data_IF_662237958264
#
_entry.id   IF_662237958264
#
_cell.length_a   1.000
_cell.length_b   1.000
_cell.length_c   1.000
_cell.angle_alpha   90.00
_cell.angle_beta   90.00
_cell.angle_gamma   90.00
#
_symmetry.space_group_name_H-M   'P 1'
#
loop_
_entity.id
_entity.type
_entity.pdbx_description
1 polymer ?
#
# COMPACT_ATOMS: atom_id res chain seq x y z
N UNK A 1 -10.60 27.81 8.90
CA UNK A 1 -9.38 26.91 8.73
C UNK A 1 -9.72 25.27 7.98
N UNK A 2 -9.14 25.29 6.87
CA UNK A 2 -9.43 24.30 5.92
C UNK A 2 -8.48 22.75 6.82
N UNK A 3 -9.11 22.20 7.22
CA UNK A 3 -7.95 20.66 7.55
C UNK A 3 -6.89 20.48 6.33
N UNK A 4 -5.93 20.55 6.73
CA UNK A 4 -4.60 19.97 5.95
C UNK A 4 -4.61 18.43 5.47
N UNK A 5 -5.44 18.02 4.61
CA UNK A 5 -5.93 16.78 5.05
C UNK A 5 -5.42 16.23 3.63
N UNK A 6 -4.70 17.31 2.81
CA UNK A 6 -3.95 17.06 1.56
C UNK A 6 -2.29 16.57 1.33
N UNK A 7 -1.81 16.97 2.78
CA UNK A 7 -0.33 16.27 2.88
C UNK A 7 -0.05 15.06 2.89
N UNK A 8 -0.80 13.85 2.88
CA UNK A 8 -0.38 12.72 3.07
C UNK A 8 -0.19 11.84 1.91
N UNK A 9 -0.90 12.45 1.01
CA UNK A 9 -0.62 11.72 -0.93
C UNK A 9 0.33 12.40 -1.64
N UNK A 10 0.82 13.41 -1.47
CA UNK A 10 1.20 14.51 -2.21
C UNK A 10 3.01 14.49 -2.25
N UNK A 11 3.32 13.75 -1.37
CA UNK A 11 4.88 13.40 -1.22
C UNK A 11 5.60 12.22 -2.17
N UNK A 12 5.08 12.06 -3.27
CA UNK A 12 5.30 10.42 -4.14
C UNK A 12 4.87 10.51 -5.09
N UNK A 13 5.77 10.65 -6.09
CA UNK A 13 5.67 10.38 -7.51
C UNK A 13 5.89 11.64 -8.22
N UNK A 14 7.10 12.43 -8.39
CA UNK A 14 7.70 12.86 -9.87
C UNK A 14 8.09 11.79 -10.70
N UNK A 15 7.61 11.25 -11.26
CA UNK A 15 7.94 10.28 -12.47
C UNK A 15 8.83 11.13 -13.45
N UNK A 16 9.66 11.44 -13.54
CA UNK A 16 10.63 11.69 -14.39
C UNK A 16 10.58 10.90 -15.83
N UNK A 17 10.09 11.29 -16.87
CA UNK A 17 10.06 10.01 -18.22
C UNK A 17 11.53 9.14 -18.17
N UNK A 18 11.01 7.78 -18.68
CA UNK A 18 11.94 7.53 -18.62
C UNK A 18 13.68 6.69 -18.04
N UNK A 19 13.60 5.56 -16.84
CA UNK A 19 14.66 4.84 -17.46
C UNK A 19 14.03 3.79 -16.13
N UNK A 20 14.11 2.79 -16.39
CA UNK A 20 14.18 1.21 -16.03
C UNK A 20 14.21 1.18 -14.34
N UNK A 21 13.56 -0.18 -14.01
CA UNK A 21 13.96 -0.59 -12.62
C UNK A 21 13.76 0.18 -11.86
N UNK A 22 12.70 0.64 -11.54
CA UNK A 22 12.69 1.92 -9.99
C UNK A 22 12.21 1.32 -9.38
N UNK A 23 11.86 0.77 -7.85
CA UNK A 23 11.53 0.71 -7.08
C UNK A 23 10.93 2.23 -6.90
N UNK A 24 9.58 2.17 -6.12
CA UNK A 24 8.50 3.22 -5.87
C UNK A 24 9.13 3.37 -5.03
N UNK A 25 9.57 3.92 -3.73
CA UNK A 25 9.09 4.25 -2.58
C UNK A 25 8.07 5.05 -2.43
N UNK A 26 7.09 4.33 -1.89
CA UNK A 26 5.38 4.44 -1.84
C UNK A 26 6.04 5.64 -0.31
N UNK A 27 5.18 6.94 0.30
CA UNK A 27 5.15 8.05 0.95
C UNK A 27 5.17 6.96 2.40
N UNK A 28 6.11 7.54 3.18
CA UNK A 28 5.58 6.63 4.65
C UNK A 28 3.85 7.05 5.24
N UNK A 29 3.32 6.76 5.62
CA UNK A 29 1.70 6.86 6.76
C UNK A 29 2.17 6.44 7.64
N UNK A 30 1.37 7.69 8.64
CA UNK A 30 0.84 7.02 10.15
C UNK A 30 -0.30 6.80 10.01
N UNK A 31 -0.68 5.70 11.27
CA UNK A 31 -1.95 5.18 11.38
C UNK A 31 -2.58 6.17 11.97
N UNK A 32 -3.57 6.17 11.25
CA UNK A 32 -4.44 7.60 12.03
C UNK A 32 -5.56 7.15 12.77
N UNK A 33 -6.16 6.12 12.28
CA UNK A 33 -7.84 5.65 13.07
C UNK A 33 -7.45 4.36 13.57
N UNK A 34 -6.95 3.73 14.62
CA UNK A 34 -7.20 2.21 15.01
C UNK A 34 -8.25 1.73 14.81
N UNK A 35 -9.26 2.09 15.36
CA UNK A 35 -10.50 2.16 15.76
C UNK A 35 -11.60 3.31 15.07
N UNK A 36 -10.89 3.37 13.60
CA UNK A 36 -12.54 4.13 12.89
C UNK A 36 -13.88 3.67 12.64
N UNK A 37 -14.99 3.90 12.05
CA UNK A 37 -15.98 3.38 11.87
C UNK A 37 -16.83 3.73 10.86
N UNK A 38 -15.95 4.89 10.36
CA UNK A 38 -16.42 5.15 8.57
C UNK A 38 -16.89 4.10 7.61
N UNK A 39 -17.84 4.21 7.03
CA UNK A 39 -17.99 3.35 5.93
C UNK A 39 -17.31 3.52 4.61
N UNK A 40 -17.14 2.53 4.19
CA UNK A 40 -16.76 2.37 2.78
C UNK A 40 -17.48 2.19 1.48
N UNK A 41 -18.98 2.30 1.93
CA UNK A 41 -20.02 1.71 1.00
C UNK A 41 -20.43 2.76 0.30
N UNK A 42 -20.52 2.84 -1.14
CA UNK A 42 -20.20 3.65 -2.32
C UNK A 42 -18.78 3.86 -2.37
N UNK A 43 -18.11 4.03 -2.08
CA UNK A 43 -16.84 4.00 -2.53
C UNK A 43 -16.07 3.10 -3.46
N UNK A 44 -15.28 3.65 -4.83
CA UNK A 44 -14.46 2.98 -5.40
C UNK A 44 -13.33 3.93 -5.82
N UNK A 45 -12.31 3.20 -6.80
CA UNK A 45 -11.53 3.77 -6.90
C UNK A 45 -11.31 5.09 -7.86
N UNK A 46 -10.57 5.91 -7.65
CA UNK A 46 -10.25 7.41 -8.37
C UNK A 46 -9.03 7.59 -9.07
N UNK A 47 -8.92 8.56 -10.31
CA UNK A 47 -8.19 8.70 -10.76
C UNK A 47 -7.55 10.14 -10.43
N UNK A 48 -6.19 9.90 -9.58
CA UNK A 48 -5.78 12.12 -9.49
C UNK A 48 -5.59 12.15 -11.34
N UNK A 49 -5.99 13.73 -11.36
CA UNK A 49 -5.66 14.46 -12.54
C UNK A 49 -3.97 14.24 -12.52
N UNK A 50 -3.42 14.37 -13.67
CA UNK A 50 -2.15 14.54 -14.42
C UNK A 50 -1.28 13.63 -13.53
N UNK A 51 -2.07 12.46 -13.08
CA UNK A 51 -0.76 11.50 -12.36
C UNK A 51 -1.18 10.11 -13.13
N UNK A 52 -0.08 9.35 -13.96
CA UNK A 52 -0.03 8.13 -14.38
C UNK A 52 0.28 7.09 -13.48
N UNK A 53 -1.19 6.30 -13.92
CA UNK A 53 -1.62 5.22 -13.07
C UNK A 53 -2.52 3.86 -13.26
N UNK A 54 -2.12 3.13 -12.98
CA UNK A 54 -3.38 2.05 -13.10
C UNK A 54 -5.10 2.72 -13.24
N UNK A 55 -5.31 1.92 -13.73
CA UNK A 55 -7.21 1.99 -13.60
C UNK A 55 -8.32 0.63 -13.58
N UNK A 56 -9.35 0.90 -14.15
CA UNK A 56 -9.74 0.03 -13.98
C UNK A 56 -9.98 -1.14 -14.87
N UNK A 57 -9.27 -1.14 -15.74
CA UNK A 57 -9.07 -1.93 -16.70
C UNK A 57 -7.65 -3.03 -17.01
N UNK A 58 -7.21 -2.44 -16.08
CA UNK A 58 -5.98 -3.27 -15.67
C UNK A 58 -6.31 -4.50 -14.96
N UNK A 59 -7.47 -4.10 -13.68
CA UNK A 59 -8.26 -4.94 -12.88
C UNK A 59 -9.23 -5.82 -13.58
N UNK A 60 -9.34 -6.09 -15.13
CA UNK A 60 -10.39 -6.71 -15.64
C UNK A 60 -10.40 -8.49 -15.94
N UNK A 61 -10.95 -9.20 -15.44
CA UNK A 61 -10.72 -10.16 -16.16
C UNK A 61 -9.46 -11.00 -15.44
N UNK A 62 -8.74 -11.11 -14.22
CA UNK A 62 -7.00 -11.66 -13.96
C UNK A 62 -7.57 -11.75 -12.44
N UNK A 63 -6.62 -12.64 -12.17
CA UNK A 63 -6.30 -12.14 -10.09
C UNK A 63 -5.92 -11.38 -9.56
N UNK A 64 -5.71 -10.24 -9.62
CA UNK A 64 -5.35 -9.32 -9.06
C UNK A 64 -6.28 -8.23 -8.20
N UNK A 65 -5.90 -7.88 -7.57
CA UNK A 65 -6.87 -6.86 -6.70
C UNK A 65 -6.18 -5.55 -6.43
N UNK A 66 -7.18 -4.62 -6.43
CA UNK A 66 -6.53 -3.37 -6.29
C UNK A 66 -6.14 -2.77 -4.74
N UNK A 67 -4.90 -4.06 -4.44
CA UNK A 67 -4.10 -3.54 -3.49
C UNK A 67 -3.61 -2.18 -2.92
N UNK A 68 -4.32 -1.94 -2.01
CA UNK A 68 -4.19 -0.62 -0.73
C UNK A 68 -2.55 -0.92 -0.01
N UNK A 69 -2.11 0.42 -0.53
CA UNK A 69 -0.60 0.38 -0.18
C UNK A 69 -1.29 1.07 1.62
N UNK A 70 -1.67 2.35 1.51
CA UNK A 70 -2.25 2.79 2.86
C UNK A 70 -3.51 1.81 3.02
N UNK A 71 -3.64 1.30 4.01
CA UNK A 71 -5.00 0.38 4.16
C UNK A 71 -6.03 1.63 4.43
N UNK A 72 -7.45 1.60 3.72
CA UNK A 72 -8.60 2.19 4.08
C UNK A 72 -9.15 2.10 5.65
N UNK A 73 -8.82 1.00 6.46
CA UNK A 73 -9.60 0.72 7.74
C UNK A 73 -8.01 1.83 8.68
N UNK A 74 -7.21 1.87 7.72
CA UNK A 74 -6.00 2.75 9.25
C UNK A 74 -6.62 4.39 9.06
N UNK A 75 -7.40 4.63 8.01
CA UNK A 75 -7.62 6.30 8.16
C UNK A 75 -9.22 6.48 7.89
N UNK A 76 -10.01 5.20 8.68
CA UNK A 76 -11.33 5.84 8.78
C UNK A 76 -12.66 6.08 9.93
N UNK A 77 -11.25 7.27 10.40
CA UNK A 77 -11.72 8.30 11.28
C UNK A 77 -13.33 9.05 10.55
N UNK A 78 -13.31 9.51 9.81
CA UNK A 78 -13.91 10.19 8.74
C UNK A 78 -14.23 9.99 7.45
N UNK A 79 -15.43 10.16 6.82
CA UNK A 79 -15.70 9.47 5.21
C UNK A 79 -14.82 10.29 4.40
N UNK A 80 -13.63 11.36 4.34
CA UNK A 80 -12.90 11.96 3.66
C UNK A 80 -11.63 11.72 3.26
N UNK A 81 -11.24 11.31 4.84
CA UNK A 81 -10.25 10.55 5.37
C UNK A 81 -10.14 9.25 4.39
N UNK A 82 -10.79 8.58 4.93
CA UNK A 82 -11.13 7.09 3.89
C UNK A 82 -11.27 7.13 2.78
N UNK A 83 -11.94 7.71 1.91
CA UNK A 83 -11.97 8.72 0.66
C UNK A 83 -10.06 8.67 -0.11
N UNK A 84 -9.91 9.40 0.92
CA UNK A 84 -8.25 9.58 0.20
C UNK A 84 -7.50 8.57 0.04
N UNK A 85 -7.82 7.42 0.74
CA UNK A 85 -7.62 6.12 -0.01
C UNK A 85 -7.80 5.00 -1.14
N UNK A 86 -8.80 5.66 -1.62
CA UNK A 86 -8.93 5.02 -2.96
C UNK A 86 -8.76 5.82 -3.85
N UNK A 87 -7.50 6.34 -4.30
CA UNK A 87 -6.66 6.53 -5.11
C UNK A 87 -6.29 5.31 -6.03
N UNK A 88 -5.81 5.50 -7.12
CA UNK A 88 -4.90 4.51 -7.99
C UNK A 88 -3.87 4.79 -7.81
N UNK A 89 -3.12 5.85 -7.11
CA UNK A 89 -1.85 6.35 -6.29
C UNK A 89 -1.70 5.45 -5.54
N UNK A 90 -2.78 5.16 -4.70
CA UNK A 90 -2.62 4.04 -3.30
C UNK A 90 -2.64 2.54 -3.82
N UNK A 91 -3.00 2.33 -5.03
CA UNK A 91 -3.43 1.05 -5.59
C UNK A 91 -1.92 -0.10 -5.91
N UNK A 92 -2.00 -0.75 -6.11
CA UNK A 92 -0.74 -1.85 -6.90
C UNK A 92 -1.85 -2.85 -6.85
N UNK A 93 -1.39 -3.66 -8.40
CA UNK A 93 -1.98 -5.00 -8.37
C UNK A 93 -1.40 -5.71 -7.53
N UNK A 94 -1.87 -6.62 -6.27
CA UNK A 94 -1.70 -7.62 -5.90
C UNK A 94 -2.77 -8.64 -6.07
N UNK A 95 -1.69 -9.59 -5.72
CA UNK A 95 -2.20 -10.87 -5.64
C UNK A 95 -3.64 -11.32 -4.67
N UNK A 96 -4.33 -11.73 -5.07
CA UNK A 96 -5.99 -11.60 -3.95
C UNK A 96 -5.37 -12.51 -2.78
N UNK A 97 -4.91 -13.68 -3.19
CA UNK A 97 -4.63 -14.38 -1.80
C UNK A 97 -3.66 -14.30 -0.91
N UNK A 98 -2.75 -13.16 -1.27
CA UNK A 98 -1.75 -12.28 -0.09
C UNK A 98 -2.43 -11.16 0.05
N UNK A 99 -3.22 -10.35 -0.61
CA UNK A 99 -4.05 -9.27 -0.35
C UNK A 99 -5.25 -9.31 0.67
N UNK A 100 -5.84 -10.25 0.55
CA UNK A 100 -6.83 -10.88 1.35
C UNK A 100 -6.72 -11.82 2.40
N UNK A 101 -5.17 -12.08 2.66
CA UNK A 101 -4.44 -12.87 3.38
C UNK A 101 -3.46 -12.49 4.69
N UNK A 102 -2.38 -12.63 4.00
CA UNK A 102 -1.13 -12.26 5.31
C UNK A 102 -0.88 -11.32 4.82
N UNK A 103 -1.03 -10.35 3.93
CA UNK A 103 -0.72 -8.91 4.13
C UNK A 103 -2.08 -8.12 4.73
N UNK A 104 -3.81 -8.65 5.06
CA UNK A 104 -4.37 -7.88 6.08
C UNK A 104 -3.83 -8.20 7.27
N UNK A 105 -3.50 -9.27 7.26
CA UNK A 105 -3.01 -9.55 8.79
C UNK A 105 -1.92 -8.94 9.29
N UNK A 106 -0.90 -8.50 8.45
CA UNK A 106 -0.24 -7.06 8.74
C UNK A 106 -0.91 -5.64 9.22
N UNK A 107 -1.53 -5.58 8.16
CA UNK A 107 -2.70 -4.11 8.67
C UNK A 107 -3.10 -4.27 9.79
N UNK A 108 -3.85 -5.22 9.82
CA UNK A 108 -4.50 -5.38 11.45
C UNK A 108 -3.75 -5.46 12.47
N UNK A 109 -2.19 -5.71 12.80
CA UNK A 109 -1.00 -5.79 13.71
C UNK A 109 -0.88 -3.94 13.47
N UNK A 110 -1.11 -3.71 12.83
CA UNK A 110 -0.23 -2.08 12.52
C UNK A 110 -1.21 -1.31 13.52
N UNK A 111 -3.02 -1.67 13.19
CA UNK A 111 -3.92 -0.78 14.04
C UNK A 111 -3.91 -1.33 15.30
N UNK A 112 -3.25 -2.55 15.69
CA UNK A 112 -3.14 -2.87 17.25
C UNK A 112 -1.91 -1.95 17.92
N UNK A 113 -0.96 -2.06 17.13
CA UNK A 113 0.08 -1.04 17.81
C UNK A 113 -0.24 0.30 18.00
N UNK A 114 -0.98 0.83 17.22
CA UNK A 114 -1.49 2.27 16.98
C UNK A 114 -2.55 2.41 17.92
N UNK A 115 -2.80 1.83 18.77
CA UNK A 115 -3.72 1.80 20.08
C UNK A 115 -3.08 2.36 20.99
N UNK A 116 -1.95 2.24 21.29
CA UNK A 116 -0.89 2.94 22.21
C UNK A 116 0.49 3.46 21.50
N UNK A 117 0.48 3.64 20.87
CA UNK A 117 1.37 4.01 20.12
C UNK A 117 1.41 4.91 18.63
N UNK A 118 2.17 6.08 18.27
CA UNK A 118 2.30 6.14 17.40
C UNK A 118 3.48 5.05 16.05
N UNK A 119 2.51 4.66 14.94
CA UNK A 119 3.16 4.04 14.22
C UNK A 119 3.17 4.90 13.12
N UNK A 120 4.56 4.27 12.41
CA UNK A 120 4.61 4.77 10.91
C UNK A 120 4.95 3.62 9.99
N UNK A 121 4.75 3.73 9.18
CA UNK A 121 4.37 2.23 8.02
C UNK A 121 5.44 2.71 6.83
N UNK A 122 6.28 2.30 6.19
CA UNK A 122 7.34 2.40 4.92
C UNK A 122 6.61 1.37 3.96
N UNK A 123 6.03 1.78 2.77
CA UNK A 123 6.37 0.60 1.81
C UNK A 123 7.02 0.83 1.07
N UNK A 124 7.98 -0.66 0.28
CA UNK A 124 8.31 -0.29 -1.42
C UNK A 124 7.82 -1.15 -1.90
N UNK A 125 7.54 -0.89 -3.39
CA UNK A 125 6.76 -1.57 -4.37
C UNK A 125 7.96 -1.83 -5.03
N UNK A 126 8.34 -3.34 -5.48
CA UNK A 126 9.47 -3.80 -6.09
C UNK A 126 8.83 -4.19 -7.18
N UNK A 127 9.64 -3.53 -8.37
CA UNK A 127 8.93 -4.25 -9.89
C UNK A 127 10.66 -4.61 -10.18
N UNK A 128 10.31 -6.06 -11.17
CA UNK A 128 11.48 -6.95 -11.92
C UNK A 128 12.39 -5.56 -12.91
N UNK A 129 13.10 -5.87 -13.28
CA UNK A 129 14.09 -5.12 -14.40
C UNK A 129 13.54 -4.93 -15.85
N UNK A 130 12.47 -6.45 -16.09
CA UNK A 130 11.51 -6.42 -16.64
C UNK A 130 10.37 -6.78 -16.30
N UNK A 131 9.28 -5.74 -15.56
CA UNK A 131 8.14 -6.27 -15.10
C UNK A 131 7.21 -6.68 -16.14
N UNK A 132 6.19 -7.75 -15.71
CA UNK A 132 5.13 -8.39 -16.42
C UNK A 132 4.32 -7.12 -16.60
N UNK A 133 3.21 -7.52 -17.48
CA UNK A 133 2.35 -6.15 -17.36
C UNK A 133 0.86 -7.14 -17.63
N UNK A 134 -0.16 -6.46 -17.05
CA UNK A 134 -1.35 -7.34 -17.66
C UNK A 134 -1.47 -6.33 -19.14
N UNK A 135 -2.85 -6.80 -19.97
CA UNK A 135 -3.23 -6.26 -20.92
C UNK A 135 -3.62 -5.14 -21.10
N UNK A 136 -4.23 -4.41 -19.96
CA UNK A 136 -4.08 -2.84 -20.52
C UNK A 136 -3.05 -2.09 -19.39
N UNK A 137 -1.70 -2.75 -19.54
CA UNK A 137 -0.26 -2.28 -19.83
C UNK A 137 0.30 -2.02 -18.68
N UNK A 138 -0.72 -1.82 -17.08
CA UNK A 138 -0.49 -1.90 -15.92
C UNK A 138 1.08 -2.51 -15.61
N UNK A 139 2.31 -2.20 -15.02
CA UNK A 139 2.94 -3.36 -14.47
C UNK A 139 2.65 -3.98 -13.08
N UNK A 140 3.19 -5.31 -13.20
CA UNK A 140 2.83 -6.08 -12.18
C UNK A 140 3.95 -6.11 -10.69
N UNK A 141 3.93 -5.67 -9.98
CA UNK A 141 5.26 -5.74 -8.79
C UNK A 141 5.54 -7.18 -8.88
N UNK A 142 6.55 -7.52 -8.18
CA UNK A 142 7.33 -8.67 -8.41
C UNK A 142 7.04 -9.17 -6.22
N UNK A 143 7.11 -7.78 -5.67
CA UNK A 143 6.69 -7.88 -4.39
C UNK A 143 6.72 -6.94 -3.32
N UNK A 144 6.63 -6.42 -2.08
CA UNK A 144 6.50 -5.54 -1.11
C UNK A 144 7.57 -6.05 -0.22
N UNK A 145 8.15 -4.63 0.07
CA UNK A 145 8.89 -4.57 1.68
C UNK A 145 8.00 -3.75 2.46
N UNK A 146 7.70 -4.01 3.47
CA UNK A 146 6.96 -2.97 4.57
C UNK A 146 7.62 -3.11 6.21
N UNK A 147 7.82 -1.88 6.46
CA UNK A 147 8.36 -1.47 7.57
C UNK A 147 7.17 -1.05 8.65
N UNK A 148 6.89 -1.70 9.60
CA UNK A 148 6.25 -0.83 10.76
C UNK A 148 7.52 -0.42 11.62
N UNK A 149 7.70 1.43 12.22
CA UNK A 149 8.44 1.65 13.11
C UNK A 149 7.48 2.54 14.22
N UNK A 150 8.14 1.84 15.47
CA UNK A 150 7.55 2.37 16.60
C UNK A 150 8.43 3.26 17.70
N UNK A 151 8.71 4.03 17.86
CA UNK A 151 9.70 4.86 18.36
C UNK A 151 10.99 4.60 17.40
N UNK A 152 11.84 3.93 18.50
CA UNK A 152 13.61 3.38 18.09
C UNK A 152 12.84 1.77 17.13
N UNK A 153 12.15 1.32 17.80
CA UNK A 153 11.87 -0.50 17.19
C UNK A 153 11.32 -0.12 15.74
N UNK A 154 11.83 -1.38 15.05
CA UNK A 154 11.08 -1.45 13.63
C UNK A 154 11.05 -2.92 13.51
N UNK A 155 9.76 -3.44 12.59
CA UNK A 155 9.51 -4.85 11.92
C UNK A 155 9.53 -4.66 10.71
N UNK A 156 10.12 -5.32 9.95
CA UNK A 156 10.32 -5.24 8.50
C UNK A 156 9.77 -6.94 7.74
N UNK A 157 8.84 -6.50 7.03
CA UNK A 157 8.85 -7.81 6.32
C UNK A 157 8.58 -7.71 4.71
N UNK A 158 8.86 -8.52 3.96
CA UNK A 158 9.12 -8.85 2.55
C UNK A 158 7.72 -10.18 2.06
N UNK A 159 7.25 -9.56 1.40
CA UNK A 159 6.18 -10.16 0.67
C UNK A 159 6.41 -10.83 -0.88
N UNK A 160 6.39 -11.71 -1.57
CA UNK A 160 6.39 -12.11 -2.96
C UNK A 160 5.06 -12.02 -3.83
N UNK A 161 4.87 -11.12 -4.02
CA UNK A 161 3.82 -11.06 -5.48
C UNK A 161 2.94 -12.04 -5.47
N UNK A 162 2.90 -13.19 -5.14
CA UNK A 162 2.45 -14.62 -5.42
C UNK A 162 1.33 -15.09 -4.24
N UNK A 163 0.68 -16.14 -4.79
CA UNK A 163 -0.05 -16.46 -3.36
C UNK A 163 0.77 -17.49 -2.38
N UNK A 164 0.67 -16.50 -0.67
CA UNK A 164 1.02 -17.16 -0.53
C UNK A 164 1.24 -18.76 0.42
N UNK A 165 2.34 -19.21 0.78
CA UNK A 165 2.66 -20.59 1.27
C UNK A 165 1.78 -20.70 2.97
N UNK A 166 2.45 -19.96 3.59
CA UNK A 166 2.00 -19.63 4.92
C UNK A 166 1.24 -18.34 5.06
N UNK A 167 0.11 -18.60 6.27
CA UNK A 167 -0.38 -17.11 6.56
C UNK A 167 0.28 -16.50 7.77
N UNK A 168 1.34 -17.14 8.70
CA UNK A 168 1.96 -17.12 9.63
C UNK A 168 3.03 -15.85 9.26
N UNK A 169 3.26 -14.72 10.13
CA UNK A 169 3.35 -13.39 9.63
C UNK A 169 4.55 -12.93 10.11
N UNK A 170 5.24 -14.21 11.18
CA UNK A 170 6.71 -14.65 11.21
C UNK A 170 7.80 -15.01 10.13
N UNK A 171 6.79 -15.78 9.01
CA UNK A 171 7.51 -16.42 7.84
C UNK A 171 7.97 -15.22 7.04
N UNK A 172 7.35 -13.84 7.02
CA UNK A 172 7.70 -13.12 5.89
C UNK A 172 8.37 -11.98 6.94
N UNK A 173 8.88 -11.80 8.18
CA UNK A 173 10.06 -11.67 8.58
C UNK A 173 11.03 -10.91 7.49
N UNK A 174 11.58 -9.69 7.44
CA UNK A 174 13.37 -9.71 7.09
C UNK A 174 14.10 -8.87 7.94
N UNK A 175 15.27 -8.38 6.91
CA UNK A 175 16.36 -7.59 8.00
C UNK A 175 15.90 -6.32 7.39
N UNK A 176 15.36 -5.18 8.31
CA UNK A 176 15.22 -3.94 8.04
C UNK A 176 16.51 -2.78 6.73
N UNK A 177 17.95 -3.63 7.33
CA UNK A 177 18.76 -2.98 6.24
C UNK A 177 17.85 -3.03 4.54
N UNK A 178 17.03 -4.10 4.53
CA UNK A 178 16.88 -4.68 3.22
C UNK A 178 15.71 -3.69 2.33
N UNK A 179 15.26 -2.71 3.63
CA UNK A 179 14.08 -1.62 3.25
C UNK A 179 15.08 -0.44 3.41
N UNK A 180 15.70 -0.34 2.01
CA UNK A 180 16.51 0.79 1.44
C UNK A 180 15.23 2.55 1.40
N UNK A 181 15.77 2.98 2.22
CA UNK A 181 15.19 4.33 2.18
C UNK A 181 15.43 5.41 0.84
#
# INVERSE_FOLDING_TARGET
PKPQTSLILHGAIRIRSLEVASITPSAPYTVMCPSGTASRSGMDFYKEKQVHTSDNDDYVANEWDKGHMAPAASFNCDRNMLLSTFTYVNSSLQQQSLNRGVWKKLEVRERELAKDNEVKVFIRVEYGATPNRVPANAAIPVGYYKELKVGNKRECYYFKNVKPETSELEAYKCNCRNVIR
#
